data_IF_365094519507
#
_entry.id   IF_365094519507
#
_cell.length_a   1.000
_cell.length_b   1.000
_cell.length_c   1.000
_cell.angle_alpha   90.00
_cell.angle_beta   90.00
_cell.angle_gamma   90.00
#
_symmetry.space_group_name_H-M   'P 1'
#
loop_
_entity.id
_entity.type
_entity.pdbx_description
1 polymer ?
#
# COMPACT_ATOMS: atom_id res chain seq x y z
N UNK A 1 7.64 -10.12 34.08
CA UNK A 1 6.81 -8.44 34.26
C UNK A 1 5.53 -8.87 33.60
N UNK A 2 4.83 -9.16 34.17
CA UNK A 2 3.25 -9.63 33.29
C UNK A 2 2.53 -8.19 33.07
N UNK A 3 2.42 -7.51 31.45
CA UNK A 3 2.09 -5.93 31.68
C UNK A 3 -0.04 -6.11 31.01
N UNK A 4 -0.71 -5.57 31.83
CA UNK A 4 -2.20 -5.62 31.68
C UNK A 4 -2.04 -5.77 29.33
N UNK A 5 -3.03 -6.23 29.20
CA UNK A 5 -3.38 -6.14 27.37
C UNK A 5 -3.95 -4.22 27.24
N UNK A 6 -4.53 -3.57 27.87
CA UNK A 6 -4.69 -2.56 28.34
C UNK A 6 -3.41 -1.49 28.42
N UNK A 7 -2.37 -1.85 29.40
CA UNK A 7 -1.26 -1.24 29.60
C UNK A 7 -0.75 -1.38 27.80
N UNK A 8 -0.36 -2.21 27.18
CA UNK A 8 0.21 -2.56 26.40
C UNK A 8 -0.65 -1.85 25.06
N UNK A 9 -2.49 -1.69 25.07
CA UNK A 9 -2.42 -1.27 23.83
C UNK A 9 -2.24 0.30 24.33
N UNK A 10 -2.37 1.35 25.43
CA UNK A 10 -2.13 2.40 25.60
C UNK A 10 -0.84 3.24 25.11
N UNK A 11 0.11 2.18 25.31
CA UNK A 11 1.65 2.28 25.23
C UNK A 11 1.94 2.21 23.59
N UNK A 12 1.18 1.55 22.73
CA UNK A 12 0.59 1.20 21.17
C UNK A 12 0.37 2.57 20.75
N UNK A 13 -1.08 3.18 21.51
CA UNK A 13 -1.71 4.54 20.69
C UNK A 13 -0.47 5.57 21.25
N UNK A 14 -0.02 5.51 22.21
CA UNK A 14 1.04 6.99 22.24
C UNK A 14 2.02 6.79 21.29
N UNK A 15 2.70 5.62 21.20
CA UNK A 15 3.67 5.41 20.34
C UNK A 15 2.88 5.70 18.56
N UNK A 16 2.24 5.34 18.30
CA UNK A 16 1.37 5.72 17.36
C UNK A 16 1.44 7.14 16.56
N UNK A 17 0.87 8.03 17.67
CA UNK A 17 0.93 9.35 17.98
C UNK A 17 2.29 10.09 17.28
N UNK A 18 3.23 9.24 18.21
CA UNK A 18 4.78 9.93 17.84
C UNK A 18 5.64 9.30 16.46
N UNK A 19 4.76 8.23 16.43
CA UNK A 19 5.51 8.00 14.50
C UNK A 19 4.38 8.57 13.87
N UNK A 20 3.79 9.36 13.67
CA UNK A 20 2.56 9.87 12.54
C UNK A 20 3.64 11.02 12.14
N UNK A 21 4.16 12.01 12.58
CA UNK A 21 5.08 12.23 11.69
C UNK A 21 6.35 12.57 10.78
N UNK A 22 6.98 11.26 11.77
CA UNK A 22 7.56 10.41 10.43
C UNK A 22 7.35 9.88 9.57
N UNK A 23 6.11 9.07 9.66
CA UNK A 23 5.23 8.52 8.52
C UNK A 23 5.28 9.61 7.61
N UNK A 24 4.46 10.59 8.04
CA UNK A 24 3.87 11.64 6.77
C UNK A 24 5.83 12.28 6.60
N UNK A 25 6.81 12.58 7.05
CA UNK A 25 7.70 12.86 6.83
C UNK A 25 8.13 11.59 5.58
N UNK A 26 8.53 10.57 5.59
CA UNK A 26 8.32 9.89 4.92
C UNK A 26 7.75 9.21 3.49
N UNK A 27 6.41 9.44 3.71
CA UNK A 27 5.71 9.38 2.80
C UNK A 27 5.55 10.52 2.06
N UNK A 28 5.89 12.27 2.50
CA UNK A 28 6.55 12.81 1.39
C UNK A 28 7.75 12.82 0.61
N UNK A 29 9.07 11.89 1.53
CA UNK A 29 10.14 11.67 0.70
C UNK A 29 9.75 10.28 -0.26
N UNK A 30 8.91 9.57 -0.14
CA UNK A 30 8.42 8.17 -1.11
C UNK A 30 8.18 8.71 -2.05
N UNK A 31 7.29 9.87 -2.08
CA UNK A 31 6.22 10.79 -2.99
C UNK A 31 6.78 11.47 -3.84
N UNK A 32 8.17 11.87 -3.37
CA UNK A 32 9.05 12.75 -4.21
C UNK A 32 8.73 13.05 -5.88
N UNK A 33 8.76 14.55 -6.51
CA UNK A 33 8.72 14.66 -7.66
C UNK A 33 9.49 13.71 -8.79
N UNK A 34 9.13 13.04 -9.58
CA UNK A 34 9.38 12.59 -11.04
C UNK A 34 10.15 11.44 -10.18
N UNK A 35 9.71 10.57 -8.93
CA UNK A 35 9.68 9.45 -8.18
C UNK A 35 9.53 8.27 -9.37
N UNK A 36 10.16 6.77 -8.93
CA UNK A 36 9.68 6.01 -9.61
C UNK A 36 9.04 5.13 -8.54
N UNK A 37 7.73 4.95 -8.10
CA UNK A 37 7.19 4.20 -6.87
C UNK A 37 6.33 3.25 -6.90
N UNK A 38 6.62 1.87 -5.87
CA UNK A 38 6.06 0.67 -6.27
C UNK A 38 4.62 0.63 -4.99
N UNK A 39 3.26 0.28 -5.38
CA UNK A 39 2.20 0.18 -4.83
C UNK A 39 1.78 -1.17 -4.90
N UNK A 40 1.35 -1.59 -4.26
CA UNK A 40 1.33 -2.97 -3.63
C UNK A 40 -0.13 -3.51 -2.62
N UNK A 41 -0.81 -4.08 -2.62
CA UNK A 41 -1.77 -4.41 -1.59
C UNK A 41 -1.64 -6.01 -1.04
N UNK A 42 -1.83 -5.58 -0.02
CA UNK A 42 -1.95 -7.09 1.25
C UNK A 42 -2.91 -7.22 2.23
N UNK A 43 -3.69 -8.49 2.20
CA UNK A 43 -4.91 -8.67 2.92
C UNK A 43 -4.27 -8.93 4.17
N UNK A 44 -4.89 -9.39 5.41
CA UNK A 44 -5.34 -10.16 6.22
C UNK A 44 -6.96 -10.59 7.09
N UNK A 45 -7.23 -11.04 7.59
CA UNK A 45 -8.06 -11.50 8.05
C UNK A 45 -8.20 -11.40 9.63
N UNK A 46 -8.73 -10.08 9.72
CA UNK A 46 -9.07 -9.60 11.14
C UNK A 46 -10.15 -9.94 11.88
N UNK A 47 -10.37 -10.53 13.28
CA UNK A 47 -11.35 -10.21 13.95
C UNK A 47 -11.98 -9.00 14.68
N UNK A 48 -12.77 -8.54 13.88
CA UNK A 48 -13.35 -7.65 14.49
C UNK A 48 -15.04 -7.62 14.94
N UNK A 49 -15.70 -7.46 16.17
CA UNK A 49 -16.87 -7.61 16.67
C UNK A 49 -17.31 -9.13 16.34
N UNK A 50 -16.91 -9.91 17.07
CA UNK A 50 -16.78 -11.24 16.77
C UNK A 50 -16.60 -11.81 15.07
N UNK A 51 -16.80 -11.61 14.30
CA UNK A 51 -16.89 -11.37 12.75
C UNK A 51 -15.55 -11.62 12.12
N UNK A 52 -14.88 -12.33 11.28
CA UNK A 52 -13.57 -12.38 10.33
C UNK A 52 -13.97 -11.50 9.24
N UNK A 53 -13.38 -10.30 9.09
CA UNK A 53 -13.17 -9.36 8.11
C UNK A 53 -11.73 -9.50 7.11
N UNK A 54 -11.95 -9.58 5.65
CA UNK A 54 -10.85 -9.29 5.20
C UNK A 54 -10.32 -7.76 5.17
N UNK A 55 -9.26 -7.27 5.45
CA UNK A 55 -8.55 -6.47 5.60
C UNK A 55 -7.62 -6.00 4.69
N UNK A 56 -7.65 -4.78 3.77
CA UNK A 56 -6.92 -4.21 2.88
C UNK A 56 -5.75 -3.44 3.77
N UNK A 57 -4.23 -3.84 3.38
CA UNK A 57 -3.05 -2.62 3.60
C UNK A 57 -2.08 -2.45 2.17
N UNK A 58 -1.84 -1.08 2.14
CA UNK A 58 -1.64 -1.19 1.25
C UNK A 58 0.21 -0.57 1.56
N UNK A 59 1.28 -0.81 0.56
CA UNK A 59 2.55 -0.78 0.45
C UNK A 59 3.06 0.13 -0.24
N UNK A 60 3.66 0.96 -0.50
CA UNK A 60 4.07 1.69 -0.87
C UNK A 60 5.77 1.51 -1.25
N UNK A 61 6.86 1.33 -2.16
CA UNK A 61 7.92 1.41 -1.89
C UNK A 61 8.59 2.35 -2.89
N UNK A 62 9.35 3.10 -2.65
CA UNK A 62 10.52 3.76 -3.49
C UNK A 62 11.86 3.30 -2.85
N UNK A 63 12.22 2.55 -3.92
CA UNK A 63 13.88 2.04 -4.25
C UNK A 63 15.31 2.97 -3.89
N UNK A 64 14.34 4.50 -4.74
CA UNK A 64 15.55 5.24 -4.74
C UNK A 64 15.52 6.07 -3.38
N UNK A 65 14.59 6.29 -2.56
CA UNK A 65 14.43 6.64 -1.29
C UNK A 65 14.66 6.03 -0.19
N UNK A 66 15.16 4.54 -0.57
CA UNK A 66 14.93 3.43 0.43
C UNK A 66 13.64 3.16 1.41
N UNK A 67 12.89 3.44 1.04
CA UNK A 67 11.80 4.29 2.16
C UNK A 67 10.66 2.77 1.48
N UNK A 68 10.06 1.98 2.56
CA UNK A 68 8.59 1.23 2.22
C UNK A 68 7.67 1.61 3.35
N UNK A 69 6.73 2.16 3.01
CA UNK A 69 5.63 2.35 3.66
C UNK A 69 4.63 1.84 3.77
N UNK A 70 3.82 1.22 4.99
CA UNK A 70 2.66 0.73 5.23
C UNK A 70 1.08 0.97 5.37
N UNK A 71 0.32 1.80 4.66
CA UNK A 71 -0.79 2.09 5.07
C UNK A 71 -2.05 1.25 5.31
N UNK A 72 -2.76 2.08 6.20
CA UNK A 72 -4.30 1.00 6.56
C UNK A 72 -5.15 2.44 7.10
N UNK A 73 -6.29 2.20 6.16
CA UNK A 73 -7.36 3.45 6.04
C UNK A 73 -8.46 2.78 6.40
N UNK A 74 -9.80 2.45 5.51
CA UNK A 74 -11.00 1.64 5.87
C UNK A 74 -10.73 0.11 5.68
N UNK A 75 -9.81 -0.39 5.16
CA UNK A 75 -9.44 -1.55 5.15
C UNK A 75 -10.05 -2.44 4.01
N UNK A 76 -10.83 -1.31 3.64
CA UNK A 76 -12.02 -2.13 1.95
C UNK A 76 -11.16 -1.67 0.81
N UNK A 77 -10.95 -2.55 -0.05
CA UNK A 77 -10.37 -2.62 -1.28
C UNK A 77 -10.74 -1.77 -2.18
N UNK A 78 -10.06 -0.75 -2.58
CA UNK A 78 -10.65 0.57 -3.11
C UNK A 78 -9.66 1.66 -3.91
N UNK A 79 -9.66 1.63 -5.39
CA UNK A 79 -9.16 2.47 -5.88
C UNK A 79 -9.40 3.72 -5.14
N UNK A 80 -10.40 4.28 -4.53
CA UNK A 80 -10.35 5.79 -3.63
C UNK A 80 -9.04 5.95 -2.65
N UNK A 81 -8.25 4.77 -2.18
CA UNK A 81 -7.45 5.22 -1.37
C UNK A 81 -6.30 5.69 -2.16
N UNK A 82 -5.89 4.49 -3.50
CA UNK A 82 -4.87 5.02 -4.52
C UNK A 82 -4.77 6.80 -4.51
N UNK A 83 -6.30 7.02 -4.85
CA UNK A 83 -6.15 8.25 -5.55
C UNK A 83 -5.79 9.34 -4.69
N UNK A 84 -6.40 9.33 -3.09
CA UNK A 84 -5.96 9.84 -2.26
C UNK A 84 -4.82 10.21 -1.77
N UNK A 85 -3.74 8.98 -2.00
CA UNK A 85 -2.24 9.15 -1.42
C UNK A 85 -1.56 9.85 -2.88
N UNK A 86 -2.27 9.46 -3.66
CA UNK A 86 -1.37 10.55 -5.33
C UNK A 86 -1.98 11.52 -5.50
N UNK A 87 -2.52 12.50 -4.56
CA UNK A 87 -3.45 13.57 -5.19
C UNK A 87 -2.72 14.54 -5.02
N UNK A 88 -2.26 15.20 -5.93
CA UNK A 88 -1.66 16.53 -5.97
C UNK A 88 -0.04 16.26 -6.13
N UNK A 89 0.29 15.22 -6.16
CA UNK A 89 1.68 14.56 -6.62
C UNK A 89 1.98 14.39 -7.95
N UNK A 90 2.80 14.31 -8.53
CA UNK A 90 3.56 14.36 -9.75
C UNK A 90 4.64 13.53 -9.88
N UNK A 91 4.20 12.29 -9.81
CA UNK A 91 5.45 10.70 -9.83
C UNK A 91 5.89 10.34 -11.18
N UNK A 92 7.34 10.12 -11.58
CA UNK A 92 7.40 9.98 -13.10
C UNK A 92 6.94 8.37 -13.60
N UNK A 93 6.99 7.39 -12.88
CA UNK A 93 6.05 6.63 -13.14
C UNK A 93 5.41 5.82 -11.59
N UNK A 94 4.62 5.15 -11.85
CA UNK A 94 4.02 4.20 -10.79
C UNK A 94 3.55 2.67 -11.07
N UNK A 95 4.49 1.97 -10.42
CA UNK A 95 4.46 0.31 -10.25
C UNK A 95 3.13 0.02 -9.89
N UNK A 96 2.44 -1.14 -10.62
CA UNK A 96 1.59 -1.80 -9.85
C UNK A 96 0.87 -3.24 -10.21
N UNK A 97 0.20 -3.85 -9.24
CA UNK A 97 -0.25 -4.67 -9.92
C UNK A 97 -1.25 -4.81 -11.63
N UNK A 98 -1.88 -6.02 -11.82
CA UNK A 98 -2.93 -5.91 -13.07
C UNK A 98 -4.11 -5.50 -12.31
N UNK A 99 -4.77 -5.51 -11.06
CA UNK A 99 -5.94 -4.92 -10.85
C UNK A 99 -5.83 -3.33 -10.77
N UNK A 100 -5.08 -2.65 -10.39
CA UNK A 100 -4.70 -1.05 -10.05
C UNK A 100 -4.95 -0.99 -11.90
N UNK A 101 -4.74 -1.17 -12.84
CA UNK A 101 -4.79 -0.77 -14.41
C UNK A 101 -5.67 -0.11 -14.47
N UNK A 102 -6.75 -0.12 -13.97
CA UNK A 102 -8.63 0.08 -14.31
C UNK A 102 -8.54 1.92 -13.68
N UNK A 103 -7.48 2.26 -12.88
CA UNK A 103 -7.38 4.06 -12.75
C UNK A 103 -6.92 4.45 -14.19
N UNK A 104 -6.21 3.81 -14.78
CA UNK A 104 -5.24 4.38 -16.36
C UNK A 104 -6.44 4.58 -16.74
N UNK A 105 -7.41 3.44 -17.00
CA UNK A 105 -8.29 3.22 -17.83
C UNK A 105 -9.17 4.05 -17.95
N UNK A 106 -10.17 4.78 -16.89
CA UNK A 106 -11.09 5.63 -16.04
C UNK A 106 -10.95 6.93 -16.41
N UNK A 107 -9.74 7.61 -17.54
CA UNK A 107 -8.74 9.09 -17.32
C UNK A 107 -8.91 9.72 -16.33
N UNK A 108 -9.25 8.85 -15.47
CA UNK A 108 -8.90 9.28 -13.90
C UNK A 108 -7.61 9.57 -13.19
N UNK A 109 -6.65 9.84 -13.86
CA UNK A 109 -4.68 9.78 -12.99
C UNK A 109 -4.35 10.39 -14.23
N UNK A 110 -3.72 11.45 -13.03
CA UNK A 110 -2.60 12.44 -13.55
C UNK A 110 -1.38 12.14 -14.74
N UNK A 111 -0.59 12.40 -15.20
CA UNK A 111 0.07 12.25 -16.21
C UNK A 111 1.82 11.75 -15.65
N UNK A 112 1.15 10.38 -15.04
CA UNK A 112 2.38 9.53 -14.53
C UNK A 112 2.21 8.24 -15.43
N UNK A 113 3.44 7.34 -15.70
CA UNK A 113 4.04 6.75 -16.40
C UNK A 113 2.99 5.13 -15.59
N UNK A 114 2.13 4.57 -16.21
CA UNK A 114 1.80 3.11 -15.60
C UNK A 114 3.07 2.04 -15.95
N UNK A 115 3.73 1.11 -14.62
CA UNK A 115 4.26 0.30 -15.22
C UNK A 115 3.86 -1.02 -14.23
N UNK A 116 3.70 -2.13 -15.38
CA UNK A 116 3.42 -2.95 -14.74
C UNK A 116 4.34 -3.82 -14.13
N UNK A 117 3.73 -4.33 -12.88
CA UNK A 117 5.00 -5.00 -11.69
C UNK A 117 5.09 -6.41 -12.27
N UNK A 118 6.34 -6.63 -12.63
CA UNK A 118 6.55 -8.07 -13.24
C UNK A 118 6.62 -9.28 -12.40
N UNK A 119 6.88 -8.76 -10.68
CA UNK A 119 6.78 -9.90 -10.16
C UNK A 119 5.41 -10.94 -9.95
N UNK A 120 4.77 -9.55 -9.70
CA UNK A 120 2.97 -10.38 -10.18
C UNK A 120 2.92 -11.02 -11.41
N UNK A 121 3.60 -10.41 -12.74
CA UNK A 121 3.00 -10.85 -13.88
C UNK A 121 3.51 -12.23 -13.99
N UNK A 122 5.46 -12.76 -13.35
CA UNK A 122 6.41 -13.33 -13.17
C UNK A 122 5.19 -14.84 -12.43
N UNK A 123 4.25 -14.38 -11.36
CA UNK A 123 4.19 -15.03 -10.40
C UNK A 123 2.67 -16.08 -11.22
N UNK A 124 2.09 -15.10 -12.16
CA UNK A 124 1.21 -15.25 -13.01
C UNK A 124 1.58 -16.67 -13.37
N UNK A 125 2.43 -16.28 -14.36
CA UNK A 125 3.12 -17.36 -15.19
C UNK A 125 3.72 -18.73 -14.81
N UNK A 126 3.88 -18.46 -13.91
CA UNK A 126 4.63 -19.79 -12.74
C UNK A 126 3.20 -20.85 -12.13
N UNK A 127 1.90 -20.08 -12.08
CA UNK A 127 0.88 -20.35 -11.47
C UNK A 127 0.21 -20.96 -12.80
N UNK A 128 0.19 -20.65 -14.07
CA UNK A 128 -0.09 -21.24 -15.28
C UNK A 128 0.66 -22.44 -15.52
N UNK A 129 1.70 -22.42 -15.13
CA UNK A 129 2.69 -23.90 -15.51
C UNK A 129 2.42 -25.13 -14.94
N UNK A 130 1.87 -24.56 -13.42
CA UNK A 130 2.13 -25.12 -12.11
C UNK A 130 0.40 -26.20 -12.09
N UNK A 131 -0.69 -25.42 -13.20
CA UNK A 131 -1.95 -25.78 -13.14
C UNK A 131 -2.18 -26.84 -14.73
N UNK A 132 -0.84 -27.10 -15.20
CA UNK A 132 -1.09 -27.63 -16.42
C UNK A 132 0.17 -29.04 -16.10
N UNK A 133 0.48 -29.33 -15.02
CA UNK A 133 1.02 -30.40 -14.60
C UNK A 133 0.33 -31.22 -13.24
#
# INVERSE_FOLDING_TARGET
MWQSRQTITNRFEKGARFFKEVIEYLKNNCLEKDSVVNYDETWRCAKMASKFWKRHVWCLVNLQARVAIYCYEDGARGCKVLKGILEGRVLRALQTDGYNVYLYLDDGMLDIDHVCCMAHAGGKFKYAVEIEH
#
